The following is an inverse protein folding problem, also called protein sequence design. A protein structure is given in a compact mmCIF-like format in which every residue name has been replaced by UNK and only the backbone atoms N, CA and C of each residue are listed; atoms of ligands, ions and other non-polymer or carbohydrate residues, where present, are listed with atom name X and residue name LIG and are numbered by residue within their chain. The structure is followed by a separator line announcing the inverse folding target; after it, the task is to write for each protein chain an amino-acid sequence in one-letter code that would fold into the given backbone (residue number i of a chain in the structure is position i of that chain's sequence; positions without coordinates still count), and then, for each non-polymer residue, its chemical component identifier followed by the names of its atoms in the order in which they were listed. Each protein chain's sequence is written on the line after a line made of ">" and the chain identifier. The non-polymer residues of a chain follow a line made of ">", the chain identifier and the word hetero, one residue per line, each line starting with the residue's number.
data_IF_392866216214
#
_entry.id   IF_392866216214
#
_cell.length_a   1.000
_cell.length_b   1.000
_cell.length_c   1.000
_cell.angle_alpha   90.00
_cell.angle_beta   90.00
_cell.angle_gamma   90.00
#
_symmetry.space_group_name_H-M   'P 1'
#
loop_
_entity.id
_entity.type
_entity.pdbx_description
1 polymer ?
#
# COMPACT_ATOMS: atom_id res chain seq x y z
N UNK A 1 9.07 5.87 18.20
CA UNK A 1 9.27 4.76 17.04
C UNK A 1 10.41 4.47 16.73
N UNK A 2 10.73 3.01 16.12
CA UNK A 2 12.06 2.57 16.20
C UNK A 2 13.05 3.22 15.48
N UNK A 3 14.01 3.56 15.75
CA UNK A 3 15.23 4.62 15.16
C UNK A 3 15.33 4.07 13.82
N UNK A 4 15.25 2.41 13.25
CA UNK A 4 15.44 2.04 11.85
C UNK A 4 14.64 1.88 10.66
N UNK A 5 13.70 3.07 10.82
CA UNK A 5 12.81 3.19 10.20
C UNK A 5 13.00 4.70 9.80
N UNK A 6 13.36 5.71 10.34
CA UNK A 6 13.25 6.77 10.09
C UNK A 6 13.43 7.33 8.40
N UNK A 7 12.77 7.98 7.95
CA UNK A 7 13.07 8.28 6.27
C UNK A 7 12.80 7.58 5.68
N UNK A 8 12.59 6.14 5.73
CA UNK A 8 11.78 5.22 4.81
C UNK A 8 10.04 4.23 5.24
N UNK A 9 9.51 4.96 5.97
CA UNK A 9 8.51 5.00 6.71
C UNK A 9 7.41 4.87 5.26
N UNK A 10 7.69 5.91 4.30
CA UNK A 10 6.64 5.75 3.50
C UNK A 10 6.81 5.43 2.09
N UNK A 11 8.32 5.34 1.70
CA UNK A 11 8.40 3.83 0.89
C UNK A 11 7.87 2.62 1.31
N UNK A 12 8.51 2.61 2.82
CA UNK A 12 8.11 0.74 3.06
C UNK A 12 6.44 0.40 2.72
N UNK A 13 5.77 1.76 3.74
CA UNK A 13 4.40 1.48 3.30
C UNK A 13 3.56 1.44 1.78
N UNK A 14 4.55 2.22 1.07
CA UNK A 14 4.22 1.77 -0.35
C UNK A 14 4.44 0.61 -1.08
N UNK A 15 5.77 0.05 -0.55
CA UNK A 15 5.87 -1.64 -0.97
C UNK A 15 5.36 -2.18 -0.75
N UNK A 16 4.95 -2.04 0.55
CA UNK A 16 3.68 -3.03 1.71
C UNK A 16 2.48 -3.28 0.38
N UNK A 17 1.61 -2.24 0.01
CA UNK A 17 0.76 -1.91 0.20
C UNK A 17 0.48 -2.44 -1.46
N UNK A 18 1.69 -2.08 -2.09
CA UNK A 18 1.66 -2.20 -3.59
C UNK A 18 1.71 -3.83 -3.97
N UNK A 19 2.27 -4.77 -2.78
CA UNK A 19 2.23 -6.24 -3.02
C UNK A 19 0.95 -6.50 -2.48
N UNK A 20 0.57 -6.28 -1.57
CA UNK A 20 -0.94 -6.55 -1.22
C UNK A 20 -2.04 -6.47 -1.86
N UNK A 21 -2.05 -5.18 -2.61
CA UNK A 21 -3.03 -4.49 -3.52
C UNK A 21 -2.49 -5.65 -5.03
N UNK A 22 -1.35 -6.21 -4.94
CA UNK A 22 -1.16 -7.28 -6.33
C UNK A 22 -2.07 -8.17 -6.31
N UNK A 23 -2.31 -8.95 -4.74
CA UNK A 23 -2.94 -9.97 -4.54
C UNK A 23 -4.42 -10.10 -4.61
N UNK A 24 -5.31 -8.79 -4.83
CA UNK A 24 -6.99 -8.63 -5.14
C UNK A 24 -6.19 -8.64 -6.72
N UNK A 25 -7.88 -8.92 -6.89
CA UNK A 25 -7.88 -8.69 -8.92
C UNK A 25 -7.81 -7.04 -9.00
N UNK A 26 -7.20 -7.11 -10.15
CA UNK A 26 -7.22 -5.97 -10.84
C UNK A 26 -7.87 -4.64 -10.56
N UNK A 27 -9.54 -5.01 -10.78
CA UNK A 27 -10.41 -4.14 -10.48
C UNK A 27 -10.75 -3.87 -9.61
N UNK A 28 -10.61 -4.33 -8.19
CA UNK A 28 -10.65 -4.06 -6.85
C UNK A 28 -9.29 -3.53 -5.89
N UNK A 29 -8.58 -3.12 -7.15
CA UNK A 29 -7.24 -2.40 -6.38
C UNK A 29 -7.36 -0.71 -6.11
N UNK A 30 -8.01 -0.38 -6.93
CA UNK A 30 -8.44 1.04 -6.39
C UNK A 30 -9.55 1.20 -5.51
N UNK A 31 -10.27 0.59 -5.18
CA UNK A 31 -11.27 0.13 -3.77
C UNK A 31 -10.55 -0.35 -2.83
N UNK A 32 -10.26 -1.61 -2.71
CA UNK A 32 -9.04 -2.06 -1.54
C UNK A 32 -7.94 -0.79 -1.22
N UNK A 33 -7.44 0.29 -1.70
CA UNK A 33 -6.45 1.04 -1.56
C UNK A 33 -7.16 2.54 -0.87
N UNK A 34 -8.73 2.72 -1.54
CA UNK A 34 -9.44 4.04 -1.18
C UNK A 34 -10.07 3.23 0.48
N UNK A 35 -10.09 2.02 0.44
CA UNK A 35 -10.84 2.06 2.09
C UNK A 35 -9.68 1.51 2.81
N UNK A 36 -8.69 1.32 2.91
CA UNK A 36 -7.39 1.36 3.76
C UNK A 36 -7.30 2.82 3.33
N UNK A 37 -7.18 3.94 3.10
CA UNK A 37 -7.08 5.36 3.20
C UNK A 37 -7.95 5.80 3.59
N UNK A 38 -9.59 5.41 3.42
CA UNK A 38 -10.28 5.81 4.46
C UNK A 38 -10.81 5.52 6.05
N UNK A 39 -9.91 3.84 6.07
CA UNK A 39 -9.80 4.07 7.54
C UNK A 39 -8.50 4.62 8.38
N UNK A 40 -7.60 4.46 7.61
CA UNK A 40 -6.07 4.99 8.75
C UNK A 40 -6.59 6.45 8.55
N UNK A 41 -6.83 7.30 7.58
CA UNK A 41 -7.67 8.46 8.20
C UNK A 41 -8.84 8.91 8.84
N UNK A 42 -9.31 7.73 9.51
CA UNK A 42 -10.17 8.40 10.45
C UNK A 42 -10.02 9.45 11.61
N UNK A 43 -8.65 9.33 12.76
CA UNK A 43 -8.20 9.95 13.38
C UNK A 43 -8.23 11.76 12.39
N UNK A 44 -8.03 11.96 11.58
CA UNK A 44 -7.14 12.68 10.93
C UNK A 44 -8.36 13.97 10.73
N UNK A 45 -8.31 15.19 11.02
CA UNK A 45 -9.05 16.17 10.84
C UNK A 45 -9.32 16.66 8.96
N UNK A 46 -10.41 17.13 8.76
CA UNK A 46 -10.69 17.82 7.53
C UNK A 46 -9.49 17.96 6.52
N UNK A 47 -8.77 19.37 7.45
CA UNK A 47 -7.77 19.77 6.93
C UNK A 47 -6.72 19.17 6.07
N UNK A 48 -6.18 18.22 7.46
CA UNK A 48 -5.39 17.00 7.15
C UNK A 48 -5.29 16.36 6.13
N UNK A 49 -6.70 15.31 5.59
CA UNK A 49 -7.04 14.79 5.10
C UNK A 49 -6.89 15.66 3.13
N UNK A 50 -6.90 16.66 3.36
CA UNK A 50 -6.99 17.72 1.72
C UNK A 50 -5.29 17.76 1.56
N UNK A 51 -4.93 18.01 3.06
CA UNK A 51 -3.29 18.19 2.50
C UNK A 51 -2.74 17.07 1.68
N UNK A 52 -3.05 15.97 2.80
CA UNK A 52 -2.69 14.86 2.08
C UNK A 52 -3.15 14.75 1.00
N UNK A 53 -4.17 15.22 0.59
CA UNK A 53 -4.79 14.28 -0.77
C UNK A 53 -3.85 15.33 -2.01
N UNK A 54 -3.96 16.48 -1.52
CA UNK A 54 -2.86 17.52 -2.14
C UNK A 54 -1.33 17.25 -2.27
N UNK A 55 -0.93 16.75 -1.46
CA UNK A 55 0.27 15.70 -1.77
C UNK A 55 0.71 14.96 -2.64
N UNK A 56 -0.24 13.99 -2.42
CA UNK A 56 -0.47 12.47 -3.27
C UNK A 56 -0.50 12.91 -4.67
N UNK A 57 -1.55 13.45 -5.15
CA UNK A 57 -2.07 14.13 -6.31
C UNK A 57 -0.65 15.10 -6.99
N UNK A 58 -0.39 15.77 -6.10
CA UNK A 58 1.41 16.07 -6.73
C UNK A 58 2.65 15.79 -6.50
N UNK A 59 2.38 14.29 -5.90
CA UNK A 59 3.74 13.41 -5.97
C UNK A 59 3.72 12.11 -6.32
N UNK A 60 3.05 11.51 -6.55
CA UNK A 60 1.75 10.70 -6.72
C UNK A 60 3.07 9.30 -7.28
N UNK A 61 3.63 9.51 -8.58
CA UNK A 61 4.65 9.09 -9.39
C UNK A 61 5.77 8.77 -8.53
N UNK A 62 6.70 9.95 -7.79
CA UNK A 62 7.59 10.26 -7.87
C UNK A 62 7.62 9.03 -5.79
N UNK A 63 6.52 9.30 -5.26
CA UNK A 63 6.18 8.72 -4.04
C UNK A 63 6.31 7.11 -4.39
N UNK A 64 5.71 6.84 -5.28
CA UNK A 64 5.30 5.38 -6.09
C UNK A 64 6.92 4.55 -6.29
N UNK A 65 7.55 5.56 -6.91
CA UNK A 65 8.86 5.16 -7.61
C UNK A 65 10.15 4.97 -6.58
N UNK A 66 10.34 5.87 -5.31
CA UNK A 66 11.12 6.22 -4.22
C UNK A 66 11.05 4.63 -3.30
N UNK A 67 9.48 4.10 -3.35
CA UNK A 67 9.31 2.71 -3.12
C UNK A 67 9.78 1.53 -3.32
N UNK A 68 10.76 1.85 -4.53
CA UNK A 68 11.28 0.67 -6.01
C UNK A 68 12.61 0.80 -5.23
N UNK A 69 13.36 1.68 -4.72
CA UNK A 69 14.55 2.18 -4.49
C UNK A 69 14.88 1.97 -2.92
N UNK A 70 13.40 1.18 -2.41
CA UNK A 70 14.05 0.39 -1.11
C UNK A 70 15.29 -0.05 -0.48
N UNK A 71 16.21 0.31 -0.08
CA UNK A 71 17.78 -0.09 0.23
C UNK A 71 17.85 -1.53 0.83
N UNK A 72 16.84 -2.31 0.70
CA UNK A 72 16.78 -3.74 1.41
C UNK A 72 17.79 -4.91 0.93
N UNK A 73 18.85 -5.08 1.26
CA UNK A 73 20.17 -5.53 1.07
C UNK A 73 20.16 -6.62 2.30
N UNK A 74 21.19 -7.69 1.57
CA UNK A 74 21.58 -8.83 2.76
C UNK A 74 20.60 -9.53 3.37
N UNK A 75 20.71 -9.54 4.49
CA UNK A 75 19.43 -10.44 5.44
C UNK A 75 18.38 -9.90 5.75
N UNK A 76 17.99 -8.44 5.55
CA UNK A 76 17.14 -7.69 5.40
C UNK A 76 16.39 -8.33 4.19
N UNK A 77 16.74 -8.12 3.00
CA UNK A 77 15.95 -8.25 1.77
C UNK A 77 15.56 -9.64 1.71
N UNK A 78 16.46 -10.80 2.42
CA UNK A 78 15.64 -12.28 2.48
C UNK A 78 14.83 -12.50 3.42
N UNK A 79 14.70 -11.52 4.68
CA UNK A 79 13.27 -12.13 5.18
C UNK A 79 12.17 -11.14 5.14
N UNK A 80 12.35 -9.77 4.25
CA UNK A 80 11.46 -9.17 3.48
C UNK A 80 10.67 -10.08 2.52
N UNK A 81 11.25 -10.78 1.54
CA UNK A 81 10.70 -11.39 0.84
C UNK A 81 10.25 -12.77 1.43
N UNK A 82 10.80 -13.61 2.26
CA UNK A 82 10.10 -14.42 3.05
C UNK A 82 8.82 -14.45 3.77
N UNK A 83 8.70 -13.18 4.35
CA UNK A 83 7.57 -12.04 4.81
C UNK A 83 6.65 -12.25 3.75
N UNK A 84 6.81 -11.72 2.41
CA UNK A 84 6.03 -11.21 1.18
C UNK A 84 5.17 -12.48 0.80
N UNK A 85 6.22 -13.59 0.57
CA UNK A 85 6.08 -15.21 0.28
C UNK A 85 5.13 -16.08 1.09
N UNK A 86 5.02 -15.64 2.89
CA UNK A 86 4.27 -16.14 3.49
C UNK A 86 2.98 -15.17 3.30
N UNK A 87 2.93 -14.24 3.16
CA UNK A 87 1.33 -13.69 3.21
C UNK A 87 0.79 -13.45 1.68
N UNK A 88 1.32 -13.97 0.78
CA UNK A 88 1.03 -14.66 -0.47
C UNK A 88 0.55 -15.90 -0.48
N UNK A 89 1.13 -16.85 0.45
CA UNK A 89 0.70 -17.92 0.46
C UNK A 89 -1.01 -18.18 1.21
N UNK A 90 -0.83 -17.16 2.43
CA UNK A 90 -2.00 -17.16 3.28
C UNK A 90 -3.16 -16.42 2.40
N UNK A 91 -2.57 -15.63 1.75
CA UNK A 91 -3.67 -14.75 0.98
C UNK A 91 -4.12 -16.09 -0.09
N UNK A 92 -3.60 -16.17 -0.90
CA UNK A 92 -4.03 -17.81 -1.83
C UNK A 92 -5.04 -18.76 -1.44
N UNK A 93 -5.17 -18.84 -0.12
CA UNK A 93 -5.70 -19.60 0.45
C UNK A 93 -7.20 -19.22 0.55
N UNK A 94 -8.48 -20.37 0.81
CA UNK A 94 -9.36 -19.94 1.09
C UNK A 94 -10.33 -19.74 2.39
N UNK A 95 -10.89 -18.28 2.19
CA UNK A 95 -11.43 -17.60 3.68
C UNK A 95 -12.99 -17.90 3.67
N UNK A 96 -13.38 -18.44 3.97
CA UNK A 96 -14.89 -18.57 4.12
C UNK A 96 -15.92 -17.50 4.95
N UNK A 97 -15.07 -17.08 6.04
CA UNK A 97 -15.63 -16.33 7.05
C UNK A 97 -15.41 -14.92 6.82
N UNK A 98 -14.42 -14.40 5.54
CA UNK A 98 -14.43 -13.17 5.38
C UNK A 98 -13.63 -12.88 3.92
N UNK A 99 -13.68 -11.85 3.59
CA UNK A 99 -12.93 -11.65 1.84
C UNK A 99 -11.92 -10.87 1.93
N UNK A 100 -11.25 -11.58 1.21
CA UNK A 100 -9.94 -11.52 1.01
C UNK A 100 -8.95 -10.08 1.42
N UNK A 101 -10.01 -9.34 0.05
CA UNK A 101 -9.53 -7.74 0.45
C UNK A 101 -10.09 -7.02 1.91
N UNK A 102 -10.55 -7.47 2.77
CA UNK A 102 -10.99 -7.68 4.12
C UNK A 102 -9.37 -7.41 4.98
N UNK A 103 -9.20 -9.26 4.85
CA UNK A 103 -8.18 -9.83 5.50
C UNK A 103 -6.65 -8.66 5.07
N UNK A 104 -6.36 -8.48 3.96
CA UNK A 104 -5.27 -8.19 3.45
C UNK A 104 -5.45 -6.70 3.86
N UNK A 105 -6.45 -5.79 3.86
CA UNK A 105 -6.39 -4.82 4.90
C UNK A 105 -6.03 -4.76 6.05
N UNK A 106 -6.64 -5.38 6.84
CA UNK A 106 -6.49 -5.49 8.10
C UNK A 106 -4.90 -5.99 8.61
N UNK A 107 -4.61 -6.85 7.86
CA UNK A 107 -2.73 -7.33 7.94
C UNK A 107 -2.26 -5.94 7.59
N UNK A 108 -2.79 -5.44 6.29
CA UNK A 108 -1.67 -4.05 6.56
C UNK A 108 -1.83 -3.10 7.63
N UNK A 109 -3.00 -2.63 8.01
CA UNK A 109 -3.16 -2.16 9.29
C UNK A 109 -2.15 -2.72 10.65
N UNK A 110 -2.80 -3.92 10.70
CA UNK A 110 -1.54 -4.34 12.05
C UNK A 110 -0.21 -4.74 11.84
N UNK A 111 0.21 -4.55 10.69
CA UNK A 111 1.81 -4.60 10.02
C UNK A 111 2.21 -3.17 10.23
N UNK A 112 1.42 -1.85 9.83
CA UNK A 112 2.51 -0.85 9.51
C UNK A 112 2.05 -0.09 11.74
N UNK A 113 1.06 -0.52 12.00
CA UNK A 113 1.25 -0.19 13.37
C UNK A 113 2.42 -0.41 14.33
N UNK A 114 3.00 -2.22 14.19
CA UNK A 114 3.40 -2.77 14.34
C UNK A 114 5.08 -2.18 14.14
N UNK A 115 5.02 -1.46 12.82
CA UNK A 115 6.60 -1.18 12.63
C UNK A 115 6.33 0.53 13.34
N UNK A 116 5.10 1.10 13.43
CA UNK A 116 5.19 2.27 13.94
C UNK A 116 4.92 3.45 12.67
N UNK A 117 4.43 2.93 11.78
CA UNK A 117 3.94 3.92 10.96
C UNK A 117 2.63 4.83 10.85
N UNK A 118 3.05 5.49 10.89
CA UNK A 118 2.00 7.11 11.53
C UNK A 118 0.78 6.81 10.67
N UNK A 119 -0.19 7.13 11.02
CA UNK A 119 -1.69 6.83 10.15
C UNK A 119 -1.96 7.66 9.34
N UNK A 120 -1.20 8.98 9.20
CA UNK A 120 -0.91 9.85 7.96
C UNK A 120 0.00 9.64 6.93
N UNK A 121 1.38 9.08 7.23
CA UNK A 121 1.82 8.13 5.82
C UNK A 121 1.15 6.77 5.22
N UNK A 122 0.58 6.24 6.69
CA UNK A 122 0.06 5.17 5.57
C UNK A 122 -1.05 5.57 5.04
N UNK A 123 -1.90 6.59 5.29
CA UNK A 123 -2.83 7.14 4.51
C UNK A 123 -2.48 7.76 2.53
N UNK A 124 -1.22 8.51 3.27
CA UNK A 124 -0.48 9.18 1.42
C UNK A 124 -0.29 7.97 1.27
N UNK A 125 0.59 6.68 1.52
CA UNK A 125 0.99 5.83 1.09
C UNK A 125 -0.32 5.31 -0.09
N UNK A 126 -1.38 4.78 0.80
CA UNK A 126 -2.61 4.27 0.28
C UNK A 126 -3.11 5.21 -1.12
N UNK A 127 -3.03 6.60 -1.14
CA UNK A 127 -3.54 7.16 -1.91
C UNK A 127 -2.90 7.49 -2.79
N UNK A 128 -1.33 7.72 -2.54
CA UNK A 128 -0.80 7.81 -3.92
C UNK A 128 -0.49 6.68 -4.87
N UNK A 129 -0.56 5.73 -3.99
CA UNK A 129 -0.23 4.09 -4.98
C UNK A 129 -1.91 4.11 -5.81
N UNK A 130 -3.04 4.45 -5.31
CA UNK A 130 -4.13 4.58 -5.79
C UNK A 130 -4.15 5.60 -6.88
N UNK A 131 -3.40 6.86 -6.67
CA UNK A 131 -3.58 7.77 -7.65
C UNK A 131 -2.60 7.55 -9.02
N UNK A 132 -1.50 6.36 -8.67
CA UNK A 132 -0.57 5.82 -9.87
C UNK A 132 -1.22 5.28 -10.63
N UNK A 133 -1.59 4.56 -9.95
CA UNK A 133 -2.48 3.29 -10.66
C UNK A 133 -4.04 3.76 -11.74
N UNK A 134 -4.72 4.36 -10.97
CA UNK A 134 -5.59 5.15 -12.11
C UNK A 134 -4.82 6.07 -13.33
N UNK A 135 -3.48 6.65 -13.59
CA UNK A 135 -2.94 7.28 -14.15
C UNK A 135 -2.00 6.53 -15.20
N UNK A 136 -2.00 4.72 -15.08
CA UNK A 136 -1.59 4.24 -15.90
C UNK A 136 -2.65 3.29 -16.69
N UNK A 137 -2.68 4.01 -17.85
CA UNK A 137 -3.81 3.26 -18.68
C UNK A 137 -3.26 1.83 -19.26
N UNK A 138 -4.34 1.11 -18.96
CA UNK A 138 -4.45 -0.68 -19.12
C UNK A 138 -4.01 -0.79 -20.49
N UNK A 139 -2.63 -0.99 -21.11
CA UNK A 139 -2.44 -1.29 -22.08
C UNK A 139 -3.07 -2.19 -22.79
N UNK A 140 -4.61 -2.56 -22.69
CA UNK A 140 -4.96 -3.98 -22.96
C UNK A 140 -6.50 -3.67 -23.82
N UNK A 141 -6.80 -2.29 -24.56
CA UNK A 141 -8.22 -1.73 -25.04
C UNK A 141 -8.29 -1.90 -26.58
N UNK A 142 -7.11 -1.95 -27.24
CA UNK A 142 -6.77 -1.79 -28.46
C UNK A 142 -6.53 -3.17 -29.30
N UNK A 143 -7.18 -4.39 -29.14
CA UNK A 143 -7.18 -5.39 -30.82
C UNK A 143 -8.31 -6.18 -30.37
N UNK A 144 -9.37 -5.48 -30.72
CA UNK A 144 -10.70 -6.09 -31.00
C UNK A 144 -11.40 -5.50 -32.23
N UNK A 145 -11.23 -5.10 -33.46
CA UNK A 145 -11.39 -4.67 -34.41
C UNK A 145 -11.65 -5.74 -35.97
#
# INVERSE_FOLDING_TARGET
>A
MPPWLAGVELPLAVAHLRHLSGLVPAADRPAFLFLHWQDRSRSLTGAQRRDLAAQAQAGAEKIVLAAGDLPLTGRVAVAWRRYLDRVTEVAGQDHPAAPRGFLLAEHAQLSHRRWGIDPAVDSLAAMALRLAQLRTPSAGRRAAA
#
